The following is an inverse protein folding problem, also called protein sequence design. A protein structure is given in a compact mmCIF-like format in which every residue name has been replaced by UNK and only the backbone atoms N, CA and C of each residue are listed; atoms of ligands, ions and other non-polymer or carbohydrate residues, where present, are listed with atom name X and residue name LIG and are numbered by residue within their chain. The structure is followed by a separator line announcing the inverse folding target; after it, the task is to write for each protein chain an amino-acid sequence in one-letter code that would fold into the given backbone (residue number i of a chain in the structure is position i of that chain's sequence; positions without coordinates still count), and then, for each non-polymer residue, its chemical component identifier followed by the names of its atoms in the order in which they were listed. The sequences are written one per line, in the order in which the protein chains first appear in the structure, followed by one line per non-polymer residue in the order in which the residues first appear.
data_IF_193426491883
#
_entry.id   IF_193426491883
#
_cell.length_a   1.000
_cell.length_b   1.000
_cell.length_c   1.000
_cell.angle_alpha   90.00
_cell.angle_beta   90.00
_cell.angle_gamma   90.00
#
_symmetry.space_group_name_H-M   'P 1'
#
loop_
_entity.id
_entity.type
_entity.pdbx_description
1 polymer ?
#
# COMPACT_ATOMS: atom_id res chain seq x y z
N UNK A 1 13.64 -6.11 -8.81
CA UNK A 1 12.48 -5.66 -9.13
C UNK A 1 11.66 -4.67 -7.96
N UNK A 2 10.52 -4.28 -8.86
CA UNK A 2 10.51 -2.72 -8.01
C UNK A 2 9.68 -3.08 -6.56
N UNK A 3 9.81 -3.06 -5.70
CA UNK A 3 8.44 -3.59 -4.81
C UNK A 3 7.56 -3.53 -4.44
N UNK A 4 6.74 -2.66 -5.25
CA UNK A 4 5.32 -2.58 -5.49
C UNK A 4 4.79 -3.95 -6.52
N UNK A 5 5.93 -4.46 -7.31
CA UNK A 5 5.64 -5.43 -8.05
C UNK A 5 5.50 -6.53 -7.77
N UNK A 6 6.44 -6.83 -6.39
CA UNK A 6 6.51 -8.41 -5.71
C UNK A 6 5.23 -8.51 -4.80
N UNK A 7 4.28 -6.96 -3.96
CA UNK A 7 2.87 -6.92 -3.52
C UNK A 7 2.14 -7.14 -4.54
N UNK A 8 2.05 -6.95 -5.78
CA UNK A 8 1.26 -7.22 -6.55
C UNK A 8 1.25 -8.83 -7.02
N UNK A 9 2.34 -9.38 -7.06
CA UNK A 9 2.44 -10.82 -7.21
C UNK A 9 1.70 -11.60 -6.14
N UNK A 10 2.03 -11.33 -4.82
CA UNK A 10 1.25 -11.80 -3.79
C UNK A 10 0.22 -11.85 -3.78
N UNK A 11 -0.48 -10.53 -3.94
CA UNK A 11 -2.07 -10.54 -4.39
C UNK A 11 -2.53 -11.44 -5.01
N UNK A 12 -1.82 -11.32 -6.47
CA UNK A 12 -2.50 -12.67 -7.11
C UNK A 12 -1.89 -14.20 -6.61
N UNK A 13 -1.19 -14.34 -5.89
CA UNK A 13 -1.22 -15.84 -5.33
C UNK A 13 -2.16 -15.89 -4.57
N UNK A 14 -2.57 -15.15 -3.39
CA UNK A 14 -3.86 -14.96 -2.48
C UNK A 14 -5.21 -14.88 -2.93
N UNK A 15 -5.03 -14.51 -4.37
CA UNK A 15 -6.46 -15.17 -4.86
C UNK A 15 -7.00 -16.20 -5.47
N UNK A 16 -5.58 -17.08 -5.61
CA UNK A 16 -5.65 -18.55 -6.13
C UNK A 16 -6.46 -19.16 -4.72
N UNK A 17 -7.12 -20.37 -4.98
CA UNK A 17 -7.87 -21.34 -3.55
C UNK A 17 -6.55 -21.68 -3.26
N UNK A 18 -5.46 -22.46 -3.56
CA UNK A 18 -4.27 -23.19 -3.33
C UNK A 18 -3.57 -22.12 -1.97
N UNK A 19 -3.67 -20.87 -1.81
CA UNK A 19 -2.90 -20.10 -1.12
C UNK A 19 -3.38 -19.07 -0.60
N UNK A 20 -5.11 -18.77 -1.09
CA UNK A 20 -6.21 -18.09 -0.07
C UNK A 20 -5.82 -18.07 1.82
N UNK A 21 -5.39 -19.23 2.08
CA UNK A 21 -5.01 -19.31 3.47
C UNK A 21 -3.88 -19.12 4.26
N UNK A 22 -3.11 -18.73 3.17
CA UNK A 22 -1.55 -18.85 3.56
C UNK A 22 -0.99 -17.48 4.53
N UNK A 23 -1.14 -17.68 5.70
CA UNK A 23 -0.45 -16.71 6.62
C UNK A 23 0.69 -15.76 6.21
N UNK A 24 1.95 -16.30 5.88
CA UNK A 24 2.41 -15.91 5.27
C UNK A 24 3.00 -14.91 4.72
N UNK A 25 2.49 -15.56 3.32
CA UNK A 25 1.87 -14.33 2.23
C UNK A 25 0.98 -13.01 2.41
N UNK A 26 -0.28 -13.70 3.62
CA UNK A 26 -0.49 -12.51 3.89
C UNK A 26 0.11 -11.32 4.78
N UNK A 27 0.49 -11.76 5.73
CA UNK A 27 1.90 -10.87 6.37
C UNK A 27 2.46 -10.20 5.57
N UNK A 28 3.48 -11.52 4.90
CA UNK A 28 4.17 -9.92 3.57
C UNK A 28 3.05 -8.81 2.89
N UNK A 29 2.13 -9.53 2.16
CA UNK A 29 1.22 -8.50 1.90
C UNK A 29 1.23 -6.98 2.14
N UNK A 30 0.91 -7.50 4.03
CA UNK A 30 0.41 -6.50 4.52
C UNK A 30 1.71 -5.49 5.08
N UNK A 31 2.54 -5.93 5.57
CA UNK A 31 3.64 -5.81 5.71
C UNK A 31 4.14 -4.20 4.67
N UNK A 32 4.03 -4.84 3.30
CA UNK A 32 4.39 -4.16 2.39
C UNK A 32 3.83 -2.83 2.55
N UNK A 33 2.76 -3.42 2.36
CA UNK A 33 1.33 -2.10 2.52
C UNK A 33 1.15 -1.49 3.38
N UNK A 34 1.87 -1.22 4.46
CA UNK A 34 2.18 -0.30 5.94
C UNK A 34 3.37 0.26 5.65
N UNK A 35 4.59 -0.44 5.12
CA UNK A 35 5.92 0.12 4.84
C UNK A 35 5.57 1.28 3.68
N UNK A 36 4.75 0.82 3.01
CA UNK A 36 4.68 1.90 2.00
C UNK A 36 3.63 3.30 1.98
N UNK A 37 2.93 3.15 3.26
CA UNK A 37 1.72 3.69 3.67
C UNK A 37 0.75 3.97 2.26
N UNK A 38 0.52 2.47 1.99
CA UNK A 38 -0.41 2.71 0.75
C UNK A 38 -1.93 2.48 1.14
N UNK A 39 -2.43 3.28 1.82
CA UNK A 39 -3.53 3.17 2.08
C UNK A 39 -5.09 2.81 1.22
N UNK A 40 -4.61 3.29 0.06
CA UNK A 40 -5.95 3.13 -1.04
C UNK A 40 -5.48 1.77 -1.76
N UNK A 41 -4.61 1.36 -2.01
CA UNK A 41 -4.17 0.11 -2.12
C UNK A 41 -4.29 -1.08 -1.32
N UNK A 42 -4.29 -1.02 -0.07
CA UNK A 42 -4.89 -1.75 1.19
C UNK A 42 -6.27 -1.69 1.11
N UNK A 43 -7.49 -0.97 0.85
CA UNK A 43 -8.40 -0.98 0.46
C UNK A 43 -8.89 -1.93 -0.59
N UNK A 44 -8.43 -1.83 -1.77
CA UNK A 44 -8.91 -2.55 -2.66
C UNK A 44 -8.40 -4.26 -2.47
N UNK A 45 -7.64 -4.38 -1.73
CA UNK A 45 -7.14 -5.91 -1.39
C UNK A 45 -7.91 -6.12 -0.25
N UNK A 46 -8.61 -5.96 0.30
CA UNK A 46 -9.62 -6.02 1.34
C UNK A 46 -10.80 -6.27 0.99
N UNK A 47 -10.89 -5.87 0.26
CA UNK A 47 -12.30 -5.73 -0.94
C UNK A 47 -11.89 -7.33 -1.76
N UNK A 48 -10.93 -7.17 -2.67
CA UNK A 48 -10.93 -8.30 -3.79
C UNK A 48 -10.56 -9.79 -2.82
N UNK A 49 -9.79 -9.64 -2.07
CA UNK A 49 -9.88 -10.96 -1.00
C UNK A 49 -10.40 -11.04 -0.02
N UNK A 50 -11.82 -10.32 -0.04
CA UNK A 50 -12.66 -10.20 1.43
C UNK A 50 -12.18 -10.19 2.46
N UNK A 51 -11.39 -9.52 2.81
CA UNK A 51 -10.76 -9.59 4.10
C UNK A 51 -11.34 -8.25 5.03
N UNK A 52 -11.86 -8.87 6.70
CA UNK A 52 -12.04 -7.83 7.35
C UNK A 52 -10.81 -6.45 6.86
N UNK A 53 -11.51 -5.14 6.66
CA UNK A 53 -11.45 -4.03 6.66
C UNK A 53 -10.83 -2.54 7.99
N UNK A 54 -10.31 -2.52 8.17
CA UNK A 54 -9.03 -2.14 9.24
C UNK A 54 -9.20 -0.57 9.50
N UNK A 55 -10.24 0.14 9.63
CA UNK A 55 -10.90 1.84 9.17
C UNK A 55 -9.60 2.42 9.85
N UNK A 56 -8.83 1.89 11.35
CA UNK A 56 -7.75 2.49 12.16
C UNK A 56 -6.57 1.98 11.58
N UNK A 57 -6.09 1.51 11.30
CA UNK A 57 -4.92 1.44 9.60
C UNK A 57 -4.85 1.78 8.65
N UNK A 58 -5.96 2.49 8.30
CA UNK A 58 -6.15 2.89 7.07
C UNK A 58 -6.16 4.13 7.19
N UNK A 59 -6.91 5.09 8.19
CA UNK A 59 -6.65 6.40 8.52
C UNK A 59 -4.97 6.37 9.44
N UNK A 60 -4.47 5.78 10.01
CA UNK A 60 -3.14 5.67 10.24
C UNK A 60 -1.95 5.47 8.79
N UNK A 61 -2.57 4.74 7.72
CA UNK A 61 -1.68 5.14 6.78
C UNK A 61 -1.83 6.48 5.85
N UNK A 62 -3.10 6.61 5.65
CA UNK A 62 -3.51 7.87 5.05
C UNK A 62 -2.99 9.07 5.51
N UNK A 63 -2.84 9.52 6.69
CA UNK A 63 -2.32 10.55 7.69
C UNK A 63 -0.96 10.25 7.27
N UNK A 64 0.27 9.56 6.89
CA UNK A 64 1.64 9.01 6.74
C UNK A 64 1.13 9.78 5.25
N UNK A 65 0.79 8.93 4.37
CA UNK A 65 1.12 9.11 3.37
C UNK A 65 0.10 11.28 2.59
N UNK A 66 -0.68 11.30 3.54
CA UNK A 66 -0.51 12.75 3.11
C UNK A 66 0.43 13.70 3.84
N UNK A 67 1.13 13.57 5.18
CA UNK A 67 2.16 14.46 5.41
C UNK A 67 3.32 14.27 4.47
N UNK A 68 3.17 13.11 3.40
CA UNK A 68 4.35 12.75 2.87
C UNK A 68 4.04 13.66 1.33
N UNK A 69 3.38 13.77 0.81
CA UNK A 69 2.85 14.40 -0.19
C UNK A 69 2.94 16.05 0.27
N UNK A 70 2.69 16.59 1.13
CA UNK A 70 2.67 18.10 1.57
C UNK A 70 4.35 18.54 1.88
N UNK A 71 5.13 17.54 2.02
CA UNK A 71 6.48 17.54 2.23
C UNK A 71 7.23 17.90 0.85
N UNK A 72 6.68 16.89 -0.21
CA UNK A 72 7.15 17.15 -1.20
C UNK A 72 6.51 18.16 -2.03
N UNK A 73 5.47 18.93 -1.74
CA UNK A 73 5.08 19.57 -2.59
C UNK A 73 5.76 20.95 -1.83
N UNK A 74 6.34 21.26 -0.86
CA UNK A 74 7.14 22.45 -0.44
C UNK A 74 8.53 22.31 -0.85
N UNK A 75 8.55 21.01 -1.43
CA UNK A 75 10.23 20.78 -1.73
C UNK A 75 10.15 21.04 -3.24
N UNK A 76 9.05 20.73 -4.25
CA UNK A 76 9.28 21.03 -5.78
C UNK A 76 8.66 22.81 -5.86
N UNK A 77 8.31 23.23 -4.90
CA UNK A 77 8.27 24.43 -5.27
C UNK A 77 9.57 25.08 -5.14
N UNK A 78 10.79 24.94 -5.30
CA UNK A 78 12.11 25.35 -5.18
C UNK A 78 12.20 25.01 -6.54
N UNK A 79 11.98 24.76 -7.80
CA UNK A 79 12.55 24.33 -8.54
C UNK A 79 12.00 25.76 -9.59
N UNK A 80 13.18 26.09 -10.55
CA UNK A 80 13.21 27.63 -11.15
C UNK A 80 12.46 27.35 -12.29
N UNK A 81 11.58 27.72 -12.80
CA UNK A 81 11.28 28.11 -13.82
C UNK A 81 12.36 28.44 -14.75
N UNK A 82 12.76 27.57 -16.09
CA UNK A 82 14.03 27.77 -16.89
C UNK A 82 13.72 29.01 -17.66
N UNK A 83 13.86 29.94 -17.39
CA UNK A 83 14.11 31.47 -18.71
C UNK A 83 15.45 30.45 -19.83
#
# INVERSE_FOLDING_TARGET
TPDYMALAGIKFKLSLPQFKDNPQLKEELLQGIKSGHMAPYYKEVCEDLGWPFEKKLYDEMTKESQSRLEKFEEDDSETPVWQ
#
